data_IF_830540343863
#
_entry.id   IF_830540343863
#
_cell.length_a   1.000
_cell.length_b   1.000
_cell.length_c   1.000
_cell.angle_alpha   90.00
_cell.angle_beta   90.00
_cell.angle_gamma   90.00
#
_symmetry.space_group_name_H-M   'P 1'
#
loop_
_entity.id
_entity.type
_entity.pdbx_description
1 polymer ?
#
# COMPACT_ATOMS: atom_id res chain seq x y z
N UNK A 1 -5.86 35.02 -2.15
CA UNK A 1 -4.10 34.39 -1.41
C UNK A 1 -4.56 33.69 -0.52
N UNK A 2 -5.40 34.03 0.39
CA UNK A 2 -6.10 33.46 1.99
C UNK A 2 -6.28 32.44 1.81
N UNK A 3 -7.09 31.89 0.61
CA UNK A 3 -8.58 30.88 0.50
C UNK A 3 -7.80 29.57 0.23
N UNK A 4 -6.80 29.71 -0.51
CA UNK A 4 -6.03 27.95 -0.79
C UNK A 4 -5.70 27.39 0.03
N UNK A 5 -4.60 28.15 0.98
CA UNK A 5 -4.12 27.28 2.19
C UNK A 5 -5.15 26.61 3.28
N UNK A 6 -6.48 27.19 3.10
CA UNK A 6 -7.58 26.86 3.94
C UNK A 6 -7.82 25.86 3.58
N UNK A 7 -8.05 25.55 2.29
CA UNK A 7 -8.98 24.52 1.21
C UNK A 7 -7.59 23.33 1.63
N UNK A 8 -6.64 23.59 1.35
CA UNK A 8 -5.78 22.18 1.95
C UNK A 8 -5.45 21.54 3.01
N UNK A 9 -5.47 22.54 3.75
CA UNK A 9 -5.73 22.24 5.55
C UNK A 9 -6.85 21.45 6.08
N UNK A 10 -8.11 21.88 5.69
CA UNK A 10 -9.17 21.37 5.83
C UNK A 10 -9.26 20.42 4.94
N UNK A 11 -8.82 20.12 3.58
CA UNK A 11 -9.06 18.84 3.00
C UNK A 11 -8.07 17.77 3.47
N UNK A 12 -7.16 17.92 3.81
CA UNK A 12 -6.17 17.13 4.97
C UNK A 12 -6.59 16.78 6.16
N UNK A 13 -7.92 17.43 7.04
CA UNK A 13 -8.24 16.93 7.96
C UNK A 13 -9.32 16.33 7.64
N UNK A 14 -10.13 16.20 6.64
CA UNK A 14 -11.45 15.78 6.73
C UNK A 14 -11.13 14.29 5.42
N UNK A 15 -10.05 14.64 4.95
CA UNK A 15 -9.40 13.26 3.98
C UNK A 15 -9.02 11.90 4.56
N UNK A 16 -8.84 11.59 5.60
CA UNK A 16 -7.79 10.59 6.38
C UNK A 16 -8.48 10.55 8.09
N UNK A 17 -9.14 9.30 7.95
CA UNK A 17 -9.10 8.70 8.76
C UNK A 17 -7.95 8.63 9.45
N UNK A 18 -7.63 8.58 10.76
CA UNK A 18 -6.16 9.28 11.43
C UNK A 18 -6.32 7.49 12.15
N UNK A 19 -6.04 6.67 11.50
CA UNK A 19 -5.92 5.15 11.81
C UNK A 19 -4.74 4.93 12.36
N UNK A 20 -4.00 5.49 13.49
CA UNK A 20 -2.62 4.86 13.43
C UNK A 20 -2.53 3.27 14.22
N UNK A 21 -1.89 2.83 13.13
CA UNK A 21 -1.19 1.39 13.35
C UNK A 21 0.19 1.13 14.38
N UNK A 22 0.25 0.72 15.16
CA UNK A 22 1.61 0.33 15.26
C UNK A 22 2.48 -0.39 14.44
N UNK A 23 3.84 -0.27 14.36
CA UNK A 23 4.33 -1.12 13.06
C UNK A 23 5.79 -1.45 14.08
N UNK A 24 6.06 -1.85 14.75
CA UNK A 24 7.14 -1.86 15.61
C UNK A 24 7.63 -3.16 15.45
N UNK A 25 6.58 -3.92 15.12
CA UNK A 25 6.77 -5.24 14.97
C UNK A 25 6.38 -5.91 13.98
N UNK A 26 7.24 -7.32 13.93
CA UNK A 26 6.13 -8.18 12.46
C UNK A 26 4.78 -8.76 12.59
N UNK A 27 4.32 -8.76 13.74
CA UNK A 27 2.80 -9.19 14.11
C UNK A 27 2.07 -7.90 14.17
N UNK A 28 2.55 -6.76 13.96
CA UNK A 28 1.77 -5.63 14.11
C UNK A 28 1.66 -5.04 12.48
N UNK A 29 2.75 -5.08 11.64
CA UNK A 29 2.92 -5.09 10.49
C UNK A 29 2.43 -6.40 9.89
N UNK A 30 1.97 -7.60 9.99
CA UNK A 30 1.15 -8.68 9.51
C UNK A 30 -0.38 -8.24 9.98
N UNK A 31 -0.59 -7.51 10.85
CA UNK A 31 -1.76 -7.33 11.33
C UNK A 31 -2.74 -6.41 10.11
N UNK A 32 -1.65 -5.60 9.88
CA UNK A 32 -1.95 -4.11 9.20
C UNK A 32 -2.18 -5.11 7.31
N UNK A 33 -0.88 -5.53 6.95
CA UNK A 33 -0.69 -6.17 5.90
C UNK A 33 -2.41 -6.65 5.47
N UNK A 34 -2.75 -7.54 6.64
CA UNK A 34 -4.13 -8.92 6.44
C UNK A 34 -5.38 -7.60 6.35
N UNK A 35 -5.10 -6.68 7.36
CA UNK A 35 -6.27 -5.66 6.82
C UNK A 35 -6.51 -5.14 5.83
N UNK A 36 -5.29 -4.50 5.45
CA UNK A 36 -5.67 -3.59 3.53
C UNK A 36 -5.59 -4.70 2.50
N UNK A 37 -5.17 -6.26 2.75
CA UNK A 37 -5.35 -6.90 1.84
C UNK A 37 -7.36 -7.69 1.95
N UNK A 38 -7.87 -7.54 3.02
CA UNK A 38 -9.44 -7.62 3.06
C UNK A 38 -10.03 -5.92 2.31
N UNK A 39 -9.18 -5.21 2.56
CA UNK A 39 -9.88 -3.83 1.94
C UNK A 39 -10.10 -3.90 0.41
N UNK A 40 -11.22 -3.27 0.01
CA UNK A 40 -11.56 -2.43 -1.27
C UNK A 40 -10.91 -1.45 -1.98
N UNK A 41 -10.76 -1.80 -3.00
CA UNK A 41 -10.12 -0.49 -3.49
C UNK A 41 -10.43 0.97 -3.75
N UNK A 42 -11.84 1.08 -3.19
CA UNK A 42 -12.31 2.71 -2.57
C UNK A 42 -11.66 3.26 -1.02
N UNK A 43 -11.91 1.64 -0.39
CA UNK A 43 -11.24 1.91 0.86
C UNK A 43 -10.40 1.94 0.72
N UNK A 44 -9.68 1.50 0.31
CA UNK A 44 -7.89 1.93 0.46
C UNK A 44 -7.23 3.07 -0.30
N UNK A 45 -8.12 3.83 -1.03
CA UNK A 45 -7.91 5.46 -1.61
C UNK A 45 -8.46 6.67 -0.32
N UNK A 46 -8.87 5.72 0.54
CA UNK A 46 -9.63 6.72 1.92
C UNK A 46 -8.20 7.15 2.86
N UNK A 47 -6.76 6.15 2.50
CA UNK A 47 -5.83 6.04 3.16
C UNK A 47 -5.13 7.82 2.80
N UNK A 48 -3.94 7.88 3.61
CA UNK A 48 -3.50 9.26 3.17
C UNK A 48 -2.15 8.52 1.98
N UNK A 49 -2.10 9.04 1.15
CA UNK A 49 -0.62 9.26 0.16
C UNK A 49 0.54 8.48 0.95
N UNK A 50 0.87 9.04 2.01
CA UNK A 50 1.83 8.88 2.60
C UNK A 50 2.12 7.07 2.97
N UNK A 51 0.56 6.23 3.10
CA UNK A 51 0.11 5.24 3.56
C UNK A 51 1.02 4.66 2.70
N UNK A 52 1.32 5.11 1.60
CA UNK A 52 2.04 4.02 0.12
C UNK A 52 3.40 3.73 0.12
N UNK A 53 4.24 4.75 1.46
CA UNK A 53 5.36 4.37 1.66
C UNK A 53 5.66 3.28 2.91
N UNK A 54 4.73 2.83 3.25
CA UNK A 54 5.07 1.57 4.03
C UNK A 54 4.84 0.32 3.98
N UNK A 55 6.15 -0.63 4.30
CA UNK A 55 5.98 -2.01 4.00
C UNK A 55 4.99 -3.05 4.31
N UNK A 56 4.19 -2.30 4.95
CA UNK A 56 2.88 -3.09 5.25
C UNK A 56 1.78 -3.20 4.48
N UNK A 57 1.70 -1.25 3.63
CA UNK A 57 0.62 -1.40 3.26
C UNK A 57 0.80 -2.10 1.56
N UNK A 58 2.09 -1.75 0.99
CA UNK A 58 2.81 -2.61 -0.12
C UNK A 58 2.22 -4.40 0.25
N UNK A 59 2.85 -4.87 1.39
CA UNK A 59 2.62 -6.50 1.33
C UNK A 59 1.14 -6.67 1.43
N UNK A 60 0.62 -6.01 1.70
CA UNK A 60 -1.04 -6.28 2.13
C UNK A 60 -1.76 -5.76 0.57
N UNK A 61 -1.32 -4.89 -0.26
CA UNK A 61 -2.23 -4.70 -1.61
C UNK A 61 -2.49 -5.78 -2.10
N UNK A 62 -4.06 -6.28 -2.62
CA UNK A 62 -4.42 -7.30 -3.70
C UNK A 62 -4.18 -6.88 -5.39
N UNK A 63 -4.46 -8.18 -6.03
CA UNK A 63 -4.37 -7.66 -7.79
C UNK A 63 -5.78 -6.57 -8.02
N UNK A 64 -6.56 -6.59 -7.51
CA UNK A 64 -8.00 -6.00 -7.15
C UNK A 64 -7.36 -4.32 -6.72
N UNK A 65 -6.69 -4.49 -5.34
CA UNK A 65 -6.66 -3.28 -4.86
C UNK A 65 -5.40 -2.32 -6.10
N UNK A 66 -4.39 -3.07 -6.63
CA UNK A 66 -3.38 -2.25 -7.89
C UNK A 66 -4.05 -1.96 -8.59
N UNK A 67 -5.17 -3.01 -9.26
CA UNK A 67 -5.79 -2.65 -10.53
C UNK A 67 -6.72 -1.01 -10.12
N UNK A 68 -7.32 -0.79 -9.36
CA UNK A 68 -8.05 0.07 -8.83
C UNK A 68 -7.18 1.18 -8.92
N UNK A 69 -6.42 0.98 -8.22
CA UNK A 69 -5.28 2.62 -8.15
C UNK A 69 -4.46 3.19 -9.25
N UNK A 70 -4.36 1.96 -10.02
CA UNK A 70 -3.84 2.44 -11.38
C UNK A 70 -4.84 3.36 -12.40
N UNK A 71 -6.22 2.59 -11.83
CA UNK A 71 -7.71 3.33 -12.69
C UNK A 71 -8.03 4.47 -11.90
N UNK A 72 -7.92 4.75 -10.53
CA UNK A 72 -9.11 5.60 -9.49
C UNK A 72 -7.96 6.28 -8.90
N UNK A 73 -6.95 6.22 -8.56
CA UNK A 73 -6.05 6.90 -7.19
C UNK A 73 -5.72 8.10 -8.39
N UNK A 74 -5.40 9.34 -7.12
CA UNK A 74 -4.42 10.73 -7.98
C UNK A 74 -3.10 10.28 -7.84
N UNK A 75 -2.59 10.89 -8.96
CA UNK A 75 -1.08 10.81 -9.23
C UNK A 75 -0.44 10.58 -8.68
N UNK A 76 -0.11 11.85 -7.11
CA UNK A 76 0.19 11.59 -6.15
C UNK A 76 0.53 9.82 -5.60
N UNK A 77 -0.49 9.14 -5.47
CA UNK A 77 -0.91 7.94 -5.00
C UNK A 77 0.25 7.27 -5.73
N UNK A 78 0.11 7.29 -6.94
CA UNK A 78 0.16 6.26 -7.55
C UNK A 78 2.30 6.51 -8.06
N UNK A 79 2.42 7.95 -7.83
CA UNK A 79 3.44 8.16 -7.69
C UNK A 79 4.76 7.53 -6.65
N UNK A 80 3.91 8.00 -5.44
CA UNK A 80 4.29 7.24 -4.41
C UNK A 80 4.91 5.96 -3.43
N UNK A 81 3.81 5.10 -4.73
CA UNK A 81 3.63 3.86 -4.88
C UNK A 81 4.72 2.95 -5.76
N UNK A 82 5.02 3.27 -6.60
CA UNK A 82 6.25 3.87 -8.11
C UNK A 82 7.41 4.04 -7.10
N UNK A 83 7.97 5.22 -6.31
CA UNK A 83 8.94 5.46 -6.16
C UNK A 83 8.95 4.48 -4.72
N UNK A 84 8.21 4.01 -3.83
CA UNK A 84 8.10 2.83 -2.73
C UNK A 84 8.80 1.98 -3.52
N UNK A 85 7.78 1.03 -4.30
CA UNK A 85 8.20 -0.20 -4.41
C UNK A 85 10.06 -0.23 -5.74
N UNK A 86 10.16 0.77 -5.36
CA UNK A 86 11.81 0.48 -6.46
C UNK A 86 12.89 1.27 -4.79
N UNK A 87 12.37 0.79 -3.49
CA UNK A 87 13.05 1.32 -2.47
C UNK A 87 13.19 -0.24 -2.06
N UNK A 88 14.72 -0.92 -2.24
CA UNK A 88 14.88 -2.20 -2.23
C UNK A 88 14.95 -2.74 -0.55
N UNK A 89 15.14 -1.77 0.28
CA UNK A 89 14.58 -2.13 1.50
C UNK A 89 13.08 -2.24 2.27
N UNK A 90 12.26 -1.39 1.04
CA UNK A 90 10.69 -1.60 1.41
C UNK A 90 10.19 -2.77 1.05
N UNK A 91 10.65 -3.15 -0.64
CA UNK A 91 10.40 -4.23 -0.91
C UNK A 91 10.78 -5.15 -0.44
N UNK A 92 12.62 -5.43 0.26
CA UNK A 92 12.86 -6.62 1.07
C UNK A 92 11.78 -7.37 2.59
N UNK A 93 11.24 -5.57 2.85
CA UNK A 93 10.55 -5.68 4.25
C UNK A 93 9.14 -6.45 3.96
N UNK A 94 8.54 -5.41 2.72
CA UNK A 94 7.37 -6.16 2.83
C UNK A 94 7.37 -7.98 1.86
N UNK A 95 8.69 -8.24 1.79
CA UNK A 95 8.30 -9.45 1.93
C UNK A 95 8.66 -10.56 2.82
N UNK A 96 9.28 -9.67 4.00
CA UNK A 96 9.71 -10.64 5.34
C UNK A 96 8.14 -10.71 5.94
N UNK A 97 7.17 -9.37 5.76
CA UNK A 97 6.31 -9.26 5.86
C UNK A 97 5.06 -10.56 5.33
N UNK A 98 5.09 -10.39 4.32
CA UNK A 98 3.98 -12.02 3.74
C UNK A 98 4.85 -13.05 3.73
N UNK A 99 5.88 -13.39 3.95
CA UNK A 99 6.48 -14.32 4.27
C UNK A 99 5.70 -15.11 5.81
N UNK A 100 5.92 -14.04 6.57
CA UNK A 100 4.85 -14.26 7.88
C UNK A 100 3.58 -14.15 7.80
N UNK A 101 2.75 -13.73 7.00
CA UNK A 101 1.83 -14.25 6.55
C UNK A 101 1.38 -15.15 6.04
N UNK A 102 2.25 -15.61 5.40
CA UNK A 102 2.33 -17.05 5.00
C UNK A 102 2.42 -18.42 5.66
N UNK A 103 3.32 -18.09 6.84
CA UNK A 103 3.20 -19.07 7.97
C UNK A 103 1.98 -19.45 8.62
N UNK A 104 1.55 -18.18 8.89
CA UNK A 104 -0.31 -18.40 9.57
C UNK A 104 -0.80 -19.28 8.55
N UNK A 105 -0.46 -19.60 7.40
CA UNK A 105 -1.65 -20.05 6.81
C UNK A 105 -1.13 -21.89 6.66
N UNK A 106 0.02 -22.11 7.19
CA UNK A 106 0.35 -23.45 7.28
C UNK A 106 1.78 -23.41 6.85
N UNK A 107 3.22 -24.20 7.24
CA UNK A 107 4.43 -24.63 6.87
C UNK A 107 4.06 -24.66 5.48
N UNK A 108 5.04 -23.99 4.64
CA UNK A 108 5.30 -24.12 3.10
C UNK A 108 4.25 -23.35 2.88
N UNK A 109 3.23 -22.53 2.65
CA UNK A 109 2.49 -21.59 2.26
C UNK A 109 3.66 -20.59 1.67
N UNK A 110 2.94 -20.16 0.25
CA UNK A 110 4.14 -19.43 -0.56
C UNK A 110 3.02 -17.85 -1.30
N UNK A 111 1.72 -18.17 -0.76
CA UNK A 111 0.86 -17.67 -1.61
C UNK A 111 0.79 -16.13 -1.37
N UNK A 112 0.85 -15.37 -0.20
CA UNK A 112 1.10 -14.01 0.02
C UNK A 112 2.85 -13.33 -1.22
N UNK A 113 3.75 -14.28 -0.97
CA UNK A 113 4.67 -13.54 -1.46
C UNK A 113 4.64 -13.78 -3.14
N UNK A 114 3.88 -14.79 -3.05
CA UNK A 114 3.72 -14.94 -4.49
C UNK A 114 2.89 -13.39 -5.32
N UNK A 115 1.41 -13.25 -4.72
CA UNK A 115 1.39 -12.47 -4.62
C UNK A 115 1.61 -11.07 -5.02
N UNK A 116 2.19 -10.84 -3.84
CA UNK A 116 3.60 -9.93 -3.61
C UNK A 116 4.53 -9.54 -4.88
N UNK A 117 4.86 -10.64 -5.14
CA UNK A 117 5.95 -10.35 -6.70
C UNK A 117 5.03 -10.44 -7.83
N UNK A 118 4.20 -10.96 -8.00
CA UNK A 118 3.23 -10.17 -9.41
C UNK A 118 2.66 -8.82 -9.31
N UNK A 119 2.73 -8.36 -7.72
CA UNK A 119 2.08 -7.02 -7.66
C UNK A 119 3.37 -6.06 -7.99
N UNK A 120 4.21 -6.27 -7.55
CA UNK A 120 5.24 -5.23 -8.08
C UNK A 120 6.08 -5.76 -9.41
N UNK A 121 5.76 -6.93 -9.76
CA UNK A 121 6.26 -7.23 -11.47
C UNK A 121 4.81 -6.50 -12.32
N UNK A 122 3.97 -6.51 -11.74
CA UNK A 122 2.58 -5.57 -12.86
C UNK A 122 3.26 -4.08 -12.87
N UNK A 123 3.46 -3.50 -12.08
CA UNK A 123 3.29 -2.22 -11.41
C UNK A 123 4.87 -1.86 -12.30
N UNK A 124 6.09 -3.04 -12.41
CA UNK A 124 7.22 -2.48 -13.03
C UNK A 124 6.45 -2.84 -14.61
N UNK A 125 5.98 -3.48 -15.14
CA UNK A 125 5.63 -3.33 -16.22
C UNK A 125 5.14 -2.55 -16.91
N UNK A 126 3.95 -2.16 -15.92
CA UNK A 126 2.81 -1.01 -16.32
C UNK A 126 3.39 0.53 -16.52
N UNK A 127 4.83 1.19 -15.76
CA UNK A 127 4.99 1.84 -14.97
C UNK A 127 4.08 3.18 -15.71
N UNK A 128 3.70 3.53 -17.22
CA UNK A 128 3.14 4.71 -17.46
C UNK A 128 1.36 4.98 -16.91
N UNK A 129 1.01 3.92 -16.54
CA UNK A 129 0.07 4.31 -15.52
C UNK A 129 -0.22 4.65 -14.22
N UNK A 130 1.53 4.50 -13.77
CA UNK A 130 1.53 5.14 -12.17
C UNK A 130 2.75 6.50 -12.58
N UNK A 131 2.74 6.90 -13.54
CA UNK A 131 3.41 8.27 -13.85
C UNK A 131 3.05 9.30 -14.32
N UNK A 132 1.34 9.22 -14.23
CA UNK A 132 0.56 10.04 -15.11
C UNK A 132 -0.58 9.94 -14.07
#
# INVERSE_FOLDING_TARGET
>A
MFSDIISEEILDKFAIPHIAFPQDTIQQKVALAQHILSLKGEELLLSSVYSFSYPSIIAGISEANIEYIGKNAPENYKTELLETIRKDYITKEAFEISEAMDKNLGENATKNQQRLNMIIQYIKDNQAVFQF
#
